data_IF_359493390384
#
_entry.id   IF_359493390384
#
_cell.length_a   1.000
_cell.length_b   1.000
_cell.length_c   1.000
_cell.angle_alpha   90.00
_cell.angle_beta   90.00
_cell.angle_gamma   90.00
#
_symmetry.space_group_name_H-M   'P 1'
#
loop_
_entity.id
_entity.type
_entity.pdbx_description
1 polymer ?
#
# COMPACT_ATOMS: atom_id res chain seq x y z
N UNK A 1 -15.91 20.99 0.93
CA UNK A 1 -15.11 20.81 1.62
C UNK A 1 -14.26 20.34 0.92
N UNK A 2 -12.92 20.92 0.60
CA UNK A 2 -11.72 20.88 -0.52
C UNK A 2 -11.01 19.81 -0.06
N UNK A 3 -11.27 18.75 -1.55
CA UNK A 3 -10.22 17.35 -1.13
C UNK A 3 -8.84 17.81 -0.82
N UNK A 4 -7.69 18.11 0.42
CA UNK A 4 -6.27 18.13 0.02
C UNK A 4 -5.73 16.94 -0.11
N UNK A 5 -5.77 16.97 -1.50
CA UNK A 5 -4.73 16.58 -2.32
C UNK A 5 -3.60 17.05 -1.89
N UNK A 6 -2.45 16.50 -1.30
CA UNK A 6 -1.07 16.87 -1.16
C UNK A 6 -0.06 16.43 -2.17
N UNK A 7 -0.24 17.76 -3.16
CA UNK A 7 1.05 17.85 -3.83
C UNK A 7 1.84 18.83 -3.63
N UNK A 8 2.89 17.96 -3.62
CA UNK A 8 4.16 18.61 -2.84
C UNK A 8 4.99 19.95 -3.06
N UNK A 9 5.33 19.34 -4.60
CA UNK A 9 5.55 20.03 -5.72
C UNK A 9 4.82 21.55 -6.05
N UNK A 10 4.03 21.46 -5.81
CA UNK A 10 2.38 22.87 -5.88
C UNK A 10 2.97 23.71 -4.56
N UNK A 11 3.97 23.37 -3.41
CA UNK A 11 3.74 24.12 -2.44
C UNK A 11 4.68 25.39 -2.45
N UNK A 12 4.10 26.49 -1.92
CA UNK A 12 4.60 27.81 -2.01
C UNK A 12 5.70 27.86 -0.98
N UNK A 13 6.87 28.87 -1.11
CA UNK A 13 7.49 29.03 -0.24
C UNK A 13 6.87 28.91 1.35
N UNK A 14 5.61 29.47 1.57
CA UNK A 14 4.98 29.04 2.90
C UNK A 14 4.34 28.45 3.21
N UNK A 15 4.19 27.48 2.59
CA UNK A 15 4.08 26.25 2.74
C UNK A 15 5.06 25.01 3.52
N UNK A 16 6.09 25.31 2.53
CA UNK A 16 7.35 24.89 3.20
C UNK A 16 8.07 25.18 4.88
N UNK A 17 7.57 26.78 4.72
CA UNK A 17 8.12 27.36 6.12
C UNK A 17 7.11 26.70 7.30
N UNK A 18 5.90 26.91 6.99
CA UNK A 18 4.89 26.07 8.30
C UNK A 18 5.29 24.22 8.12
N UNK A 19 5.71 23.77 7.13
CA UNK A 19 5.72 22.51 6.91
C UNK A 19 7.36 22.81 8.19
N UNK A 20 8.50 22.92 7.59
CA UNK A 20 9.51 23.16 8.32
C UNK A 20 9.38 23.29 9.87
N UNK A 21 8.22 24.54 10.58
CA UNK A 21 7.97 24.19 11.84
C UNK A 21 6.99 23.48 11.98
N UNK A 22 6.48 22.96 11.78
CA UNK A 22 6.27 21.94 12.16
C UNK A 22 6.62 19.95 12.43
N UNK A 23 8.34 20.21 11.86
CA UNK A 23 8.83 19.28 12.39
C UNK A 23 9.69 19.20 13.68
N UNK A 24 10.87 20.14 14.08
CA UNK A 24 11.02 20.12 15.43
C UNK A 24 11.72 21.52 15.58
N UNK A 25 11.34 21.95 17.00
CA UNK A 25 11.57 23.44 17.36
C UNK A 25 13.12 24.07 17.28
N UNK A 26 13.73 22.89 17.36
CA UNK A 26 15.50 23.25 16.71
C UNK A 26 15.33 23.69 15.83
N UNK A 27 14.58 23.56 14.27
CA UNK A 27 14.57 23.75 13.31
C UNK A 27 14.00 25.29 12.85
N UNK A 28 13.45 25.69 14.09
CA UNK A 28 12.19 27.17 14.07
C UNK A 28 13.38 28.69 13.65
N UNK A 29 14.54 28.28 13.77
CA UNK A 29 15.43 29.64 13.52
C UNK A 29 15.80 29.96 12.31
N UNK A 30 15.43 28.38 11.21
CA UNK A 30 15.68 27.98 10.12
C UNK A 30 14.90 28.69 9.41
N UNK A 31 13.36 28.82 9.49
CA UNK A 31 12.55 29.29 8.39
C UNK A 31 12.05 29.97 7.62
N UNK A 32 13.47 31.59 8.26
CA UNK A 32 12.92 32.85 7.54
C UNK A 32 14.21 32.23 6.97
N UNK A 33 15.50 31.28 6.46
CA UNK A 33 16.57 31.33 5.56
C UNK A 33 15.92 30.85 4.52
N UNK A 34 14.75 29.18 4.23
CA UNK A 34 13.59 28.68 3.20
C UNK A 34 13.32 30.02 3.03
N UNK A 35 12.33 31.00 3.67
CA UNK A 35 11.32 32.00 2.57
C UNK A 35 12.16 32.92 2.55
N UNK A 36 13.58 33.60 2.55
CA UNK A 36 14.25 34.36 1.90
C UNK A 36 14.52 34.10 1.04
N UNK A 37 15.28 32.55 0.76
CA UNK A 37 15.67 31.99 -0.63
C UNK A 37 14.53 31.40 -1.29
N UNK A 38 13.20 31.46 -0.81
CA UNK A 38 11.97 31.00 -2.17
C UNK A 38 11.73 29.60 -1.99
N UNK A 39 12.70 28.89 -1.44
CA UNK A 39 12.71 27.58 -1.31
C UNK A 39 11.08 27.22 -1.48
N UNK A 40 10.65 26.68 -2.57
CA UNK A 40 9.28 25.98 -3.09
C UNK A 40 9.40 24.93 -3.00
N UNK A 41 7.93 23.77 -2.94
CA UNK A 41 8.00 22.43 -2.93
C UNK A 41 8.56 21.69 -4.16
N UNK A 42 8.88 22.26 -5.04
CA UNK A 42 9.91 21.30 -6.24
C UNK A 42 11.29 21.65 -5.59
N UNK A 43 11.74 22.52 -5.07
CA UNK A 43 13.18 22.93 -4.38
C UNK A 43 13.16 21.87 -3.54
N UNK A 44 12.23 21.67 -2.75
CA UNK A 44 12.33 21.20 -1.01
C UNK A 44 12.41 19.24 -1.43
N UNK A 45 11.57 18.68 -3.09
CA UNK A 45 12.13 17.59 -3.23
C UNK A 45 13.18 16.87 -4.00
N UNK A 46 14.16 18.07 -4.09
CA UNK A 46 15.41 18.05 -4.83
C UNK A 46 16.11 18.51 -3.59
N UNK A 47 16.02 19.04 -2.25
CA UNK A 47 17.32 19.47 -1.61
C UNK A 47 18.04 18.57 -1.14
N UNK A 48 19.49 18.70 -1.45
CA UNK A 48 20.87 18.22 -1.05
C UNK A 48 21.37 18.64 0.14
N UNK A 49 22.24 17.86 0.69
CA UNK A 49 23.24 18.35 1.96
C UNK A 49 23.69 19.82 1.36
N UNK A 50 24.57 19.95 0.58
CA UNK A 50 24.76 21.37 -0.26
C UNK A 50 24.19 22.48 -0.24
N UNK A 51 22.64 22.32 -0.61
CA UNK A 51 21.46 23.44 -0.76
C UNK A 51 21.27 23.90 1.19
N UNK A 52 22.10 22.74 1.88
CA UNK A 52 21.75 23.37 3.54
C UNK A 52 22.61 24.19 3.77
N UNK A 53 23.76 23.86 3.24
CA UNK A 53 24.91 24.92 3.64
C UNK A 53 25.04 26.29 3.04
N UNK A 54 24.40 26.13 1.26
CA UNK A 54 24.12 27.54 1.03
C UNK A 54 22.84 28.20 1.66
N UNK A 55 22.13 27.43 2.61
CA UNK A 55 21.10 28.36 3.73
C UNK A 55 21.42 28.49 4.79
N UNK A 56 22.77 28.54 4.68
CA UNK A 56 23.66 28.56 6.09
C UNK A 56 23.25 27.51 7.29
N UNK A 57 22.82 26.54 6.92
CA UNK A 57 22.83 25.15 8.25
C UNK A 57 23.59 24.23 8.29
N UNK A 58 24.68 24.54 8.92
CA UNK A 58 25.94 23.69 8.83
C UNK A 58 25.99 22.48 10.05
N UNK A 59 24.76 22.75 10.69
CA UNK A 59 24.67 21.66 11.88
C UNK A 59 24.49 20.79 11.42
N UNK A 60 25.16 19.29 11.01
CA UNK A 60 24.85 18.43 10.47
C UNK A 60 23.41 17.46 11.68
N UNK A 61 23.82 17.46 12.71
CA UNK A 61 22.46 17.49 13.01
C UNK A 61 21.17 17.81 12.56
N UNK A 62 21.00 18.85 12.14
CA UNK A 62 19.74 19.24 11.97
C UNK A 62 20.01 19.09 10.41
N UNK A 63 20.90 19.34 9.48
CA UNK A 63 20.55 18.86 8.23
C UNK A 63 20.22 17.13 8.08
N UNK A 64 20.80 16.43 8.93
CA UNK A 64 19.99 14.95 8.94
C UNK A 64 18.92 15.03 9.31
N UNK A 65 18.18 16.05 10.28
CA UNK A 65 16.75 15.46 10.64
C UNK A 65 16.09 16.40 9.31
N UNK A 66 16.28 17.62 8.51
CA UNK A 66 15.61 17.95 7.17
C UNK A 66 15.78 16.88 6.25
N UNK A 67 16.83 16.77 5.99
CA UNK A 67 17.16 15.42 4.58
C UNK A 67 16.00 14.35 5.18
N UNK A 68 15.87 13.52 6.11
CA UNK A 68 15.23 12.69 6.41
C UNK A 68 13.40 13.02 6.19
N UNK A 69 13.51 14.21 7.09
CA UNK A 69 12.13 14.56 6.80
C UNK A 69 11.58 14.77 5.25
N UNK A 70 12.41 15.88 4.43
CA UNK A 70 12.47 15.88 3.05
C UNK A 70 12.24 14.44 2.62
N UNK A 71 13.71 13.35 2.91
CA UNK A 71 13.03 11.61 2.23
C UNK A 71 11.60 10.90 2.53
N UNK A 72 10.77 11.35 3.71
CA UNK A 72 9.78 10.96 4.11
C UNK A 72 8.48 11.77 3.05
N UNK A 73 8.84 12.92 2.87
CA UNK A 73 8.25 13.71 2.12
C UNK A 73 8.21 12.95 0.81
N UNK A 74 9.22 13.15 -0.28
CA UNK A 74 9.41 12.36 -1.01
C UNK A 74 8.54 11.16 -1.32
N UNK A 75 8.51 10.12 -0.04
CA UNK A 75 8.41 8.78 -0.05
C UNK A 75 6.60 9.21 -0.78
N UNK A 76 6.09 10.11 0.31
CA UNK A 76 4.46 10.66 0.43
C UNK A 76 4.17 11.08 -1.00
N UNK A 77 4.96 11.90 -1.72
CA UNK A 77 4.65 12.38 -3.08
C UNK A 77 4.76 11.71 -4.04
N UNK A 78 5.85 10.34 -4.08
CA UNK A 78 5.83 9.35 -5.25
C UNK A 78 5.30 8.46 -5.12
N UNK A 79 4.85 7.89 -4.06
CA UNK A 79 4.00 6.95 -3.44
C UNK A 79 2.57 7.37 -3.83
N UNK A 80 1.84 8.47 -3.63
CA UNK A 80 0.68 8.41 -4.05
C UNK A 80 0.30 8.47 -5.61
N UNK A 81 1.39 8.79 -6.16
CA UNK A 81 1.48 8.80 -8.22
C UNK A 81 1.42 7.11 -8.44
N UNK A 82 1.79 6.25 -7.36
CA UNK A 82 2.21 5.66 -8.84
C UNK A 82 1.56 4.15 -8.17
N UNK A 83 0.73 3.68 -7.49
CA UNK A 83 -0.01 3.13 -6.62
C UNK A 83 -1.54 3.12 -5.86
N UNK A 84 -2.24 3.08 -6.22
CA UNK A 84 -3.36 3.39 -5.16
C UNK A 84 -4.21 2.20 -4.37
N UNK A 85 -4.96 2.48 -3.18
CA UNK A 85 -5.47 1.24 -2.51
C UNK A 85 -6.48 0.76 -3.79
N UNK A 86 -7.38 1.32 -4.62
CA UNK A 86 -7.82 1.03 -5.89
C UNK A 86 -7.48 -0.03 -6.80
N UNK A 87 -5.86 0.23 -7.24
CA UNK A 87 -5.14 -0.95 -7.89
C UNK A 87 -4.43 -1.77 -7.41
N UNK A 88 -3.99 -1.64 -5.56
CA UNK A 88 -3.85 -2.48 -5.79
C UNK A 88 -4.78 -3.40 -5.40
N UNK A 89 -6.22 -3.32 -4.76
CA UNK A 89 -6.96 -4.26 -4.82
C UNK A 89 -7.48 -4.76 -5.98
N UNK A 90 -7.17 -4.27 -7.45
CA UNK A 90 -7.71 -5.25 -8.49
C UNK A 90 -6.47 -5.85 -9.03
N UNK A 91 -5.34 -5.63 -8.95
CA UNK A 91 -4.06 -6.79 -9.11
C UNK A 91 -3.86 -7.63 -8.57
N UNK A 92 -4.49 -7.47 -6.73
CA UNK A 92 -4.84 -9.23 -5.91
C UNK A 92 -5.86 -9.92 -6.60
N UNK A 93 -7.10 -9.03 -7.40
CA UNK A 93 -8.15 -9.58 -7.55
C UNK A 93 -7.85 -10.51 -8.95
N UNK A 94 -7.09 -9.68 -9.70
CA UNK A 94 -6.71 -10.92 -10.94
C UNK A 94 -5.49 -11.34 -10.74
N UNK A 95 -5.13 -11.62 -9.86
CA UNK A 95 -3.83 -12.64 -9.69
C UNK A 95 -4.68 -13.98 -8.96
N UNK A 96 -5.59 -13.54 -8.37
CA UNK A 96 -6.42 -14.34 -7.52
C UNK A 96 -7.24 -15.79 -8.41
N UNK A 97 -7.90 -14.63 -8.99
CA UNK A 97 -8.93 -14.63 -10.56
C UNK A 97 -8.18 -15.72 -11.54
N UNK A 98 -7.01 -15.23 -11.60
CA UNK A 98 -5.93 -15.83 -13.02
C UNK A 98 -5.59 -17.20 -12.08
N UNK A 99 -5.18 -17.13 -10.80
CA UNK A 99 -4.85 -18.49 -10.32
C UNK A 99 -5.93 -19.46 -9.73
N UNK A 100 -7.20 -19.29 -9.81
CA UNK A 100 -8.58 -19.65 -9.83
C UNK A 100 -8.96 -20.41 -11.01
N UNK A 101 -8.70 -19.54 -12.21
CA UNK A 101 -8.87 -20.24 -13.46
C UNK A 101 -8.11 -21.07 -13.99
N UNK A 102 -6.84 -21.31 -13.72
CA UNK A 102 -5.61 -22.05 -13.57
C UNK A 102 -5.48 -23.38 -13.24
N UNK A 103 -6.07 -23.43 -12.12
CA UNK A 103 -6.65 -24.46 -10.79
C UNK A 103 -7.89 -25.16 -11.27
N UNK A 104 -8.70 -24.45 -12.03
CA UNK A 104 -10.07 -25.21 -12.90
C UNK A 104 -9.71 -25.78 -13.82
N UNK A 105 -8.98 -25.18 -14.89
CA UNK A 105 -8.33 -25.80 -15.81
C UNK A 105 -7.45 -27.08 -15.89
N UNK A 106 -6.36 -26.89 -15.33
CA UNK A 106 -5.05 -27.61 -15.49
C UNK A 106 -5.32 -28.33 -13.50
N UNK A 107 -6.02 -28.34 -13.12
CA UNK A 107 -6.70 -29.16 -11.82
C UNK A 107 -7.08 -30.56 -12.15
N UNK A 108 -6.66 -31.32 -11.33
CA UNK A 108 -7.53 -32.70 -11.36
C UNK A 108 -8.83 -32.60 -11.75
N UNK A 109 -9.23 -33.09 -12.30
CA UNK A 109 -10.58 -33.14 -12.99
C UNK A 109 -11.16 -34.09 -11.90
N UNK A 110 -12.77 -34.32 -11.33
CA UNK A 110 -13.22 -35.12 -10.53
C UNK A 110 -13.73 -36.42 -11.37
N UNK A 111 -12.87 -36.51 -12.44
CA UNK A 111 -13.21 -37.75 -12.92
C UNK A 111 -12.08 -38.53 -13.48
N UNK A 112 -11.80 -39.38 -12.42
CA UNK A 112 -11.05 -40.69 -12.83
C UNK A 112 -9.55 -40.75 -12.87
N UNK A 113 -8.71 -40.32 -12.09
CA UNK A 113 -7.66 -40.83 -11.92
C UNK A 113 -6.94 -40.83 -10.44
N UNK A 114 -7.98 -41.89 -9.50
CA UNK A 114 -7.52 -42.22 -8.49
C UNK A 114 -5.64 -42.83 -7.99
N UNK A 115 -4.69 -42.62 -7.39
CA UNK A 115 -3.52 -43.27 -7.53
C UNK A 115 -1.82 -42.29 -8.16
N UNK A 116 -2.30 -40.67 -7.93
CA UNK A 116 -0.97 -40.05 -7.85
C UNK A 116 -1.19 -39.20 -6.96
N UNK A 117 -0.24 -38.99 -6.24
CA UNK A 117 0.13 -37.94 -4.99
C UNK A 117 -0.10 -36.98 -5.86
N UNK A 118 -1.01 -35.61 -5.70
CA UNK A 118 -1.25 -34.78 -6.09
C UNK A 118 -0.03 -33.33 -5.64
N UNK A 119 0.94 -33.09 -6.68
CA UNK A 119 1.92 -32.46 -6.12
C UNK A 119 1.69 -31.13 -6.42
N UNK A 120 1.55 -29.71 -5.75
CA UNK A 120 1.49 -28.31 -6.40
C UNK A 120 2.32 -28.29 -7.16
N UNK A 121 2.44 -27.84 -8.29
CA UNK A 121 2.81 -27.13 -9.14
C UNK A 121 3.66 -26.20 -9.03
N UNK A 122 5.18 -26.27 -9.36
CA UNK A 122 6.07 -24.49 -8.99
C UNK A 122 5.12 -23.64 -9.84
N UNK A 123 4.73 -23.76 -10.70
CA UNK A 123 3.76 -22.54 -10.88
C UNK A 123 2.66 -21.94 -10.30
N UNK A 124 2.12 -22.90 -9.37
CA UNK A 124 0.62 -22.69 -8.85
C UNK A 124 1.76 -21.78 -7.51
N UNK A 125 2.85 -22.10 -6.83
CA UNK A 125 3.82 -21.74 -5.64
C UNK A 125 3.86 -20.24 -6.16
N UNK A 126 4.57 -19.93 -7.41
CA UNK A 126 4.81 -18.85 -7.67
C UNK A 126 3.63 -18.00 -8.20
N UNK A 127 2.39 -18.57 -8.18
CA UNK A 127 1.43 -17.66 -8.50
C UNK A 127 0.94 -16.94 -7.08
N UNK A 128 1.39 -18.49 -6.01
CA UNK A 128 0.60 -18.03 -4.76
C UNK A 128 1.64 -16.86 -3.87
N UNK A 129 2.62 -17.08 -4.40
CA UNK A 129 3.87 -16.19 -3.77
C UNK A 129 3.95 -14.62 -4.36
N UNK A 130 3.61 -14.40 -5.58
CA UNK A 130 2.82 -12.92 -6.04
C UNK A 130 1.30 -12.76 -5.64
N UNK A 131 0.48 -13.45 -5.14
CA UNK A 131 -0.93 -12.85 -4.05
C UNK A 131 -0.70 -12.78 -3.33
N UNK A 132 0.69 -13.63 -2.47
CA UNK A 132 0.90 -13.01 -1.40
C UNK A 132 1.83 -11.69 -0.90
N UNK A 133 3.04 -11.06 -2.17
CA UNK A 133 3.16 -10.34 -2.47
C UNK A 133 2.57 -8.68 -2.57
N UNK A 134 0.97 -9.21 -3.19
CA UNK A 134 0.08 -8.24 -3.32
C UNK A 134 -0.60 -7.92 -2.10
N UNK A 135 -0.94 -8.90 -1.43
CA UNK A 135 -1.59 -8.93 -0.12
C UNK A 135 -0.57 -7.79 0.88
N UNK A 136 0.63 -8.62 0.46
CA UNK A 136 1.89 -7.64 1.74
C UNK A 136 1.57 -6.07 1.17
N UNK A 137 1.88 -5.69 0.17
CA UNK A 137 1.48 -4.15 -0.05
C UNK A 137 0.29 -3.37 -0.24
N UNK A 138 -0.96 -4.41 -0.14
CA UNK A 138 -1.88 -3.96 0.05
C UNK A 138 -2.29 -3.66 1.35
N UNK A 139 -1.77 -4.17 2.63
CA UNK A 139 -2.11 -4.48 4.42
C UNK A 139 -0.94 -3.31 4.23
N UNK A 140 0.06 -2.92 3.62
CA UNK A 140 0.77 -1.63 4.03
C UNK A 140 0.12 -0.54 3.46
N UNK A 141 -0.35 -0.27 2.99
CA UNK A 141 -1.73 0.76 2.68
C UNK A 141 -2.78 1.10 3.52
N UNK A 142 -2.99 0.01 3.93
CA UNK A 142 -4.35 0.09 4.67
C UNK A 142 -3.93 0.21 6.59
N UNK A 143 -2.22 0.05 6.87
CA UNK A 143 -1.14 0.30 7.65
C UNK A 143 -1.02 2.13 7.82
N UNK A 144 -1.71 3.01 6.62
CA UNK A 144 -1.13 4.29 6.65
C UNK A 144 -2.62 5.19 7.45
N UNK A 145 -2.39 6.30 7.75
CA UNK A 145 -3.33 7.10 7.93
C UNK A 145 -4.25 7.33 6.61
N UNK A 146 -5.28 7.58 6.13
CA UNK A 146 -6.41 7.69 7.66
C UNK A 146 -6.98 6.68 7.84
N UNK A 147 -6.60 5.51 6.91
CA UNK A 147 -7.41 3.82 7.16
C UNK A 147 -7.05 3.04 8.18
N UNK A 148 -5.76 3.18 9.08
CA UNK A 148 -5.82 2.60 10.96
C UNK A 148 -6.49 2.29 11.23
N UNK A 149 -7.81 3.92 11.67
CA UNK A 149 -9.02 4.11 12.38
C UNK A 149 -10.47 3.70 11.86
N UNK A 150 -10.44 3.42 10.56
CA UNK A 150 -11.54 3.18 9.52
C UNK A 150 -12.04 1.75 9.86
N UNK A 151 -12.78 1.10 10.31
CA UNK A 151 -13.43 0.75 10.70
C UNK A 151 -13.79 -1.09 9.61
N UNK A 152 -14.17 -0.34 8.58
CA UNK A 152 -14.11 -1.05 7.45
C UNK A 152 -13.06 -1.73 7.08
N UNK A 153 -11.65 -0.38 6.38
CA UNK A 153 -10.25 -0.89 6.39
C UNK A 153 -10.14 -2.05 7.25
N UNK A 154 -10.50 -1.84 8.94
CA UNK A 154 -9.17 -2.89 9.83
C UNK A 154 -10.47 -4.11 9.50
N UNK A 155 -11.45 -4.09 8.71
CA UNK A 155 -12.49 -5.73 8.35
C UNK A 155 -11.57 -6.03 7.33
N UNK A 156 -11.23 -5.13 6.50
CA UNK A 156 -10.81 -5.49 5.52
C UNK A 156 -9.42 -6.55 5.68
N UNK A 157 -8.39 -5.72 6.24
CA UNK A 157 -7.27 -5.77 6.57
C UNK A 157 -7.13 -7.51 7.24
N UNK A 158 -8.10 -7.19 8.24
CA UNK A 158 -8.65 -9.09 9.05
C UNK A 158 -9.02 -9.79 8.48
N UNK A 159 -9.34 -9.70 7.19
CA UNK A 159 -10.13 -10.65 5.97
C UNK A 159 -9.30 -11.29 5.21
N UNK A 160 -8.20 -9.98 4.65
CA UNK A 160 -6.98 -10.42 3.82
C UNK A 160 -6.12 -10.93 4.14
N UNK A 161 -5.63 -10.66 5.66
CA UNK A 161 -4.66 -11.71 6.56
C UNK A 161 -4.82 -13.01 6.65
N UNK A 162 -6.37 -13.26 7.15
CA UNK A 162 -6.63 -14.78 7.18
C UNK A 162 -6.64 -15.32 6.22
N UNK A 163 -7.10 -14.73 5.11
CA UNK A 163 -7.28 -15.65 3.36
C UNK A 163 -5.56 -15.78 3.01
N UNK A 164 -5.01 -14.83 3.04
CA UNK A 164 -3.44 -14.87 3.22
C UNK A 164 -2.58 -16.07 3.60
N UNK A 165 -2.89 -16.16 5.32
CA UNK A 165 -2.43 -17.06 5.63
C UNK A 165 -3.20 -18.21 5.29
N UNK A 166 -4.07 -18.73 5.36
CA UNK A 166 -5.29 -20.35 4.93
C UNK A 166 -4.35 -20.44 3.36
N UNK A 167 -3.92 -19.50 2.55
CA UNK A 167 -3.66 -19.66 1.39
C UNK A 167 -2.54 -20.51 1.54
N UNK A 168 -0.90 -19.70 2.30
CA UNK A 168 0.03 -20.00 2.42
C UNK A 168 0.19 -21.27 3.20
N UNK A 169 -0.80 -21.56 4.08
CA UNK A 169 -0.45 -23.07 5.14
C UNK A 169 -1.30 -24.30 4.42
N UNK A 170 -2.06 -23.82 3.32
CA UNK A 170 -2.56 -24.46 2.33
C UNK A 170 -1.48 -24.86 1.01
N UNK A 171 -0.61 -24.39 0.45
CA UNK A 171 0.37 -24.30 -0.27
C UNK A 171 1.82 -25.27 0.83
N UNK A 172 1.81 -24.68 1.93
CA UNK A 172 2.98 -25.31 2.67
C UNK A 172 2.18 -26.71 3.21
N UNK A 173 1.46 -27.44 2.76
CA UNK A 173 1.05 -28.48 4.03
C UNK A 173 1.23 -29.82 2.41
N UNK A 174 2.07 -29.37 1.22
CA UNK A 174 2.14 -30.25 -0.14
C UNK A 174 2.69 -31.94 0.43
N UNK A 175 3.12 -32.24 1.74
CA UNK A 175 3.61 -33.53 1.60
C UNK A 175 2.19 -34.10 2.47
N UNK A 176 1.34 -33.76 2.83
CA UNK A 176 0.38 -34.71 3.96
C UNK A 176 -1.01 -34.03 3.99
N UNK A 177 -1.13 -33.60 2.73
CA UNK A 177 -3.12 -32.64 2.82
C UNK A 177 -3.88 -34.06 1.76
N UNK A 178 -4.13 -34.13 1.90
CA UNK A 178 -5.68 -34.79 1.16
C UNK A 178 -6.75 -34.05 0.28
N UNK A 179 -6.00 -34.30 -0.98
CA UNK A 179 -6.50 -33.20 -2.42
C UNK A 179 -6.21 -31.68 -1.86
N UNK A 180 -5.17 -31.55 -1.87
CA UNK A 180 -4.93 -29.99 -2.05
C UNK A 180 -5.41 -28.69 -2.86
N UNK A 181 -5.57 -29.33 -4.10
CA UNK A 181 -6.40 -28.56 -5.08
C UNK A 181 -7.50 -28.02 -4.81
N UNK A 182 -7.99 -28.93 -4.17
CA UNK A 182 -9.53 -28.69 -3.58
C UNK A 182 -9.38 -27.68 -2.17
N UNK A 183 -9.17 -27.68 -1.65
CA UNK A 183 -8.70 -26.42 -0.13
C UNK A 183 -7.99 -25.09 -1.05
N UNK A 184 -7.06 -24.96 -1.76
CA UNK A 184 -6.58 -23.63 -2.98
C UNK A 184 -7.86 -22.98 -3.10
N UNK A 185 -8.22 -23.86 -4.34
CA UNK A 185 -9.91 -23.47 -4.47
C UNK A 185 -11.01 -22.82 -3.33
N UNK A 186 -10.71 -23.68 -2.68
CA UNK A 186 -11.96 -22.74 -1.68
C UNK A 186 -11.33 -21.60 -0.71
N UNK A 187 -9.76 -21.92 -0.66
CA UNK A 187 -9.42 -20.43 0.54
C UNK A 187 -9.34 -19.65 -0.72
N UNK A 188 -9.52 -19.07 -2.26
CA UNK A 188 -9.48 -18.45 -2.90
C UNK A 188 -11.05 -17.59 -2.92
N UNK A 189 -10.85 -17.00 -1.81
CA UNK A 189 -12.43 -16.06 -1.32
C UNK A 189 -11.77 -14.43 -2.14
N UNK A 190 -10.90 -14.17 -2.35
CA UNK A 190 -10.58 -12.87 -2.48
C UNK A 190 -11.39 -12.33 -3.73
N UNK A 191 -12.19 -13.93 -4.74
CA UNK A 191 -12.60 -13.19 -5.24
C UNK A 191 -14.24 -12.66 -5.83
N UNK A 192 -14.24 -12.81 -4.19
CA UNK A 192 -15.44 -12.31 -3.72
C UNK A 192 -15.38 -11.21 -2.50
N UNK A 193 -14.33 -10.64 -2.42
CA UNK A 193 -14.24 -9.25 -2.00
C UNK A 193 -15.09 -8.19 -2.42
N UNK A 194 -15.74 -7.69 -1.78
CA UNK A 194 -16.83 -6.49 -2.39
C UNK A 194 -16.15 -5.25 -3.36
N UNK A 195 -14.88 -5.75 -3.76
CA UNK A 195 -14.23 -5.12 -5.20
C UNK A 195 -15.26 -5.05 -6.36
N UNK A 196 -16.81 -5.02 -6.01
CA UNK A 196 -17.79 -5.13 -7.37
C UNK A 196 -17.35 -3.71 -7.57
N UNK A 197 -16.94 -3.48 -8.74
CA UNK A 197 -16.32 -2.01 -9.29
C UNK A 197 -18.49 -1.71 -9.60
N UNK A 198 -18.79 -0.84 -8.38
CA UNK A 198 -19.80 -0.23 -9.09
C UNK A 198 -19.71 1.39 -9.04
N UNK A 199 -19.99 1.79 -10.27
CA UNK A 199 -19.63 3.45 -10.22
C UNK A 199 -20.35 4.19 -9.01
N UNK A 200 -20.54 3.69 -8.38
CA UNK A 200 -21.41 4.43 -7.07
C UNK A 200 -20.47 4.32 -5.98
N UNK A 201 -19.44 3.59 -6.17
CA UNK A 201 -18.72 4.16 -4.84
C UNK A 201 -17.28 5.07 -5.83
N UNK A 202 -17.31 5.15 -7.09
CA UNK A 202 -17.19 6.89 -7.05
C UNK A 202 -17.64 8.38 -6.96
N UNK A 203 -18.93 7.78 -6.14
CA UNK A 203 -19.84 9.55 -6.07
C UNK A 203 -20.66 9.45 -4.71
N UNK A 204 -20.40 8.31 -3.91
CA UNK A 204 -20.43 8.79 -2.08
C UNK A 204 -19.74 9.39 -1.20
N UNK A 205 -19.21 10.62 -0.78
CA UNK A 205 -18.51 10.65 0.31
C UNK A 205 -19.70 11.11 1.39
N UNK A 206 -20.08 9.92 1.99
CA UNK A 206 -21.27 10.31 3.13
C UNK A 206 -21.47 8.88 3.68
N UNK A 207 -20.40 8.43 4.89
CA UNK A 207 -20.71 7.27 6.06
C UNK A 207 -19.91 8.05 7.25
N UNK A 208 -20.08 9.49 7.67
CA UNK A 208 -20.34 9.96 8.69
C UNK A 208 -20.67 11.13 9.15
N UNK A 209 -22.31 11.10 8.98
CA UNK A 209 -23.07 11.99 9.57
C UNK A 209 -24.67 11.63 9.74
N UNK A 210 -24.39 10.41 10.79
CA UNK A 210 -25.45 10.68 12.10
C UNK A 210 -25.09 9.69 13.37
N UNK A 211 -24.24 10.70 13.87
CA UNK A 211 -24.58 10.60 15.61
C UNK A 211 -23.25 11.90 15.69
N UNK A 212 -24.56 13.05 15.90
CA UNK A 212 -24.71 14.20 16.60
C UNK A 212 -25.46 15.45 15.78
#
# INVERSE_FOLDING_TARGET
>A
MEMAYVNVAEWTPEHVAEWLRGLEYSLVPYVQFFLNNKIDGCHLLNLTADDLEDLHIFKIGHQLLILEAVELLRQLHYSLNSETLQSLAVKLGCKARSLYNDLKLNGPQDHLESMKQERISTSVLSAVSEILTSVKALVSWLDRLPFLHDSLCLKLKKTVLKLSIELASTTQRDQFAEKPHSLIKRNIKFKELPFRINSTWMMDPCISSEVL
#
